data_IF_558628987958
#
_entry.id   IF_558628987958
#
_cell.length_a   1.000
_cell.length_b   1.000
_cell.length_c   1.000
_cell.angle_alpha   90.00
_cell.angle_beta   90.00
_cell.angle_gamma   90.00
#
_symmetry.space_group_name_H-M   'P 1'
#
loop_
_entity.id
_entity.type
_entity.pdbx_description
1 polymer ?
#
# COMPACT_ATOMS: atom_id res chain seq x y z
N UNK A 1 -5.35 1.39 17.44
CA UNK A 1 -5.76 2.67 16.82
C UNK A 1 -4.15 3.29 17.20
N UNK A 2 -3.34 3.12 15.85
CA UNK A 2 -1.71 3.70 15.86
C UNK A 2 -1.90 4.67 14.42
N UNK A 3 -0.88 5.70 14.58
CA UNK A 3 -1.40 7.41 14.41
C UNK A 3 -1.23 7.18 12.36
N UNK A 4 -2.41 7.12 11.68
CA UNK A 4 -1.96 7.50 10.58
C UNK A 4 -1.88 9.06 10.45
N UNK A 5 -1.97 10.07 10.93
CA UNK A 5 -1.71 11.30 11.13
C UNK A 5 -0.34 11.88 11.52
N UNK A 6 0.67 10.35 12.20
CA UNK A 6 1.79 10.72 12.86
C UNK A 6 2.49 10.07 11.90
N UNK A 7 2.22 9.37 10.35
CA UNK A 7 3.29 9.10 9.41
C UNK A 7 3.37 10.60 8.17
N UNK A 8 1.94 10.99 8.12
CA UNK A 8 1.97 12.21 7.50
C UNK A 8 2.39 13.49 8.04
N UNK A 9 2.43 13.37 9.24
CA UNK A 9 2.84 14.71 9.95
C UNK A 9 5.19 14.60 10.51
N UNK A 10 5.04 12.96 10.23
CA UNK A 10 6.69 13.26 10.28
C UNK A 10 6.86 13.06 8.92
N UNK A 11 6.42 12.88 7.79
CA UNK A 11 6.91 13.22 6.43
C UNK A 11 6.54 14.87 5.74
N UNK A 12 5.53 15.63 6.47
CA UNK A 12 5.82 16.66 6.70
C UNK A 12 6.81 17.66 7.24
N UNK A 13 7.22 16.86 8.91
CA UNK A 13 8.08 17.44 9.21
C UNK A 13 9.47 17.44 8.76
N UNK A 14 9.56 16.19 8.02
CA UNK A 14 11.27 15.34 7.01
C UNK A 14 11.41 16.50 5.78
N UNK A 15 9.94 16.67 5.53
CA UNK A 15 10.29 18.16 4.30
C UNK A 15 10.44 19.43 4.83
N UNK A 16 10.57 19.64 5.69
CA UNK A 16 10.81 21.00 6.69
C UNK A 16 11.70 21.36 7.45
N UNK A 17 12.44 20.70 8.23
CA UNK A 17 13.92 20.50 9.45
C UNK A 17 14.71 20.11 8.49
N UNK A 18 15.02 20.83 7.63
CA UNK A 18 16.91 20.50 6.56
C UNK A 18 17.67 20.40 7.73
N UNK A 19 17.48 20.64 8.99
CA UNK A 19 18.91 20.15 10.21
C UNK A 19 18.91 19.29 10.36
N UNK A 20 18.25 17.88 10.67
CA UNK A 20 18.41 17.16 11.58
C UNK A 20 18.31 15.81 10.19
N UNK A 21 17.59 16.20 8.66
CA UNK A 21 17.55 14.91 8.17
C UNK A 21 18.79 15.34 6.69
N UNK A 22 19.30 14.10 6.36
CA UNK A 22 19.52 14.18 4.93
C UNK A 22 18.60 13.28 3.60
N UNK A 23 19.25 13.28 2.63
CA UNK A 23 18.18 12.42 1.34
C UNK A 23 18.92 12.33 0.38
N UNK A 24 19.03 11.64 -0.30
CA UNK A 24 19.73 10.50 -1.09
C UNK A 24 18.28 9.89 -2.42
N UNK A 25 18.50 10.87 -3.44
CA UNK A 25 17.55 10.14 -4.50
C UNK A 25 18.21 9.64 -5.68
N UNK A 26 17.98 8.24 -5.49
CA UNK A 26 18.48 7.46 -7.03
C UNK A 26 17.09 6.88 -8.03
N UNK A 27 17.55 7.05 -9.79
CA UNK A 27 16.71 6.74 -10.59
C UNK A 27 16.69 5.43 -10.67
N UNK A 28 15.84 4.57 -11.19
CA UNK A 28 15.79 3.06 -11.15
C UNK A 28 15.18 3.58 -13.05
N UNK A 29 16.27 2.44 -13.40
CA UNK A 29 15.60 1.75 -14.98
C UNK A 29 14.61 1.55 -14.98
N UNK A 30 13.85 1.93 -16.01
CA UNK A 30 12.36 1.62 -16.85
C UNK A 30 12.26 0.57 -16.34
N UNK A 31 11.10 -0.26 -15.50
CA UNK A 31 10.46 -1.25 -15.27
C UNK A 31 9.49 -1.60 -17.04
N UNK A 32 9.40 -2.86 -17.10
CA UNK A 32 8.57 -3.17 -18.04
C UNK A 32 7.21 -2.83 -18.21
N UNK A 33 6.76 -2.17 -17.12
CA UNK A 33 5.75 -1.83 -17.36
C UNK A 33 5.52 -0.13 -16.87
N UNK A 34 6.51 0.16 -16.03
CA UNK A 34 6.52 1.35 -15.28
C UNK A 34 7.27 2.59 -16.26
N UNK A 35 7.19 3.21 -17.08
CA UNK A 35 8.25 4.55 -17.34
C UNK A 35 9.64 4.59 -16.97
N UNK A 36 9.25 5.12 -15.42
CA UNK A 36 10.30 5.39 -14.46
C UNK A 36 10.40 5.41 -12.91
N UNK A 37 10.80 5.32 -12.05
CA UNK A 37 10.61 5.09 -10.78
C UNK A 37 11.81 5.56 -10.11
N UNK A 38 11.55 6.71 -9.03
CA UNK A 38 12.75 6.89 -8.23
C UNK A 38 13.03 6.43 -6.85
N UNK A 39 13.71 6.11 -5.84
CA UNK A 39 13.88 5.40 -4.98
C UNK A 39 14.97 6.43 -4.45
N UNK A 40 14.01 7.08 -3.08
CA UNK A 40 15.09 8.20 -2.62
C UNK A 40 14.75 7.28 -1.12
N UNK A 41 16.17 7.45 -0.24
CA UNK A 41 16.52 7.30 0.84
C UNK A 41 16.40 8.49 1.96
N UNK A 42 15.96 8.82 2.89
CA UNK A 42 15.86 9.47 3.56
C UNK A 42 16.43 9.31 4.96
N UNK A 43 17.65 9.78 5.45
CA UNK A 43 18.17 9.42 6.93
C UNK A 43 17.73 10.53 7.49
N UNK A 44 17.09 10.03 8.97
CA UNK A 44 16.96 11.05 9.99
C UNK A 44 17.36 10.92 11.03
N UNK A 45 17.96 11.48 12.38
CA UNK A 45 18.99 11.88 13.60
C UNK A 45 17.15 11.41 14.71
N UNK A 46 16.36 11.72 14.25
CA UNK A 46 15.47 11.60 15.74
C UNK A 46 14.62 9.87 15.81
N UNK A 47 14.55 9.57 14.37
CA UNK A 47 14.32 8.30 14.28
C UNK A 47 15.16 6.84 14.17
N UNK A 48 16.68 7.84 14.05
CA UNK A 48 17.76 6.66 14.23
C UNK A 48 17.74 5.49 12.84
N UNK A 49 16.85 5.60 11.83
CA UNK A 49 17.08 4.80 10.68
C UNK A 49 17.07 5.83 9.57
N UNK A 50 17.35 5.05 8.24
CA UNK A 50 17.07 5.60 6.79
C UNK A 50 16.21 4.86 6.47
N UNK A 51 15.07 5.67 6.00
CA UNK A 51 13.56 5.58 5.48
C UNK A 51 13.90 5.16 4.48
N UNK A 52 13.27 3.86 3.58
CA UNK A 52 13.37 4.12 1.80
C UNK A 52 12.02 4.21 1.43
N UNK A 53 11.66 5.81 0.51
CA UNK A 53 10.53 5.87 0.02
C UNK A 53 10.42 5.62 -1.73
N UNK A 54 9.51 5.32 -2.30
CA UNK A 54 9.29 5.31 -3.60
C UNK A 54 8.27 6.26 -3.97
N UNK A 55 9.16 7.19 -5.52
CA UNK A 55 7.84 8.08 -6.01
C UNK A 55 7.82 7.70 -7.71
N UNK A 56 6.93 8.14 -8.07
CA UNK A 56 6.60 7.86 -9.51
C UNK A 56 7.55 8.85 -10.38
N UNK A 57 7.84 7.81 -12.00
CA UNK A 57 8.89 9.32 -12.59
C UNK A 57 10.33 8.85 -12.41
N UNK A 58 11.29 10.03 -13.16
CA UNK A 58 12.43 9.91 -13.16
C UNK A 58 13.16 11.26 -12.65
N UNK A 59 12.85 11.31 -11.33
CA UNK A 59 13.08 12.66 -10.59
C UNK A 59 14.71 12.54 -10.78
N UNK A 60 15.06 13.94 -10.23
CA UNK A 60 16.32 14.23 -10.06
C UNK A 60 17.01 14.49 -8.90
N UNK A 61 18.60 14.59 -8.26
CA UNK A 61 17.96 15.06 -7.10
C UNK A 61 18.25 16.76 -6.80
N UNK A 62 17.44 17.04 -6.06
CA UNK A 62 16.83 18.27 -5.79
C UNK A 62 15.45 18.55 -6.16
N UNK A 63 14.31 17.60 -7.09
CA UNK A 63 13.32 17.83 -7.44
C UNK A 63 12.51 17.34 -6.20
N UNK A 64 11.42 19.21 -6.02
CA UNK A 64 10.54 18.99 -5.35
C UNK A 64 9.58 17.67 -5.35
N UNK A 65 9.38 17.18 -4.04
CA UNK A 65 8.82 15.80 -4.18
C UNK A 65 7.60 16.30 -2.74
N UNK A 66 6.32 15.84 -3.10
CA UNK A 66 5.25 16.08 -2.50
C UNK A 66 4.99 14.80 -1.52
N UNK A 67 4.60 15.29 -0.04
CA UNK A 67 4.51 14.37 0.96
C UNK A 67 3.21 13.16 0.25
N UNK A 68 2.57 13.44 -0.44
CA UNK A 68 1.29 12.52 -1.32
C UNK A 68 1.87 12.36 -2.15
N UNK A 69 3.26 12.21 -3.16
CA UNK A 69 3.41 11.78 -4.54
C UNK A 69 4.78 10.74 -3.84
N UNK A 70 4.90 10.41 -2.32
CA UNK A 70 5.74 9.16 -1.84
C UNK A 70 5.75 8.21 -1.21
N UNK A 71 5.48 6.90 -1.53
CA UNK A 71 5.01 5.69 -0.81
C UNK A 71 6.49 5.02 -0.20
N UNK A 72 6.32 5.25 1.45
CA UNK A 72 6.72 4.80 2.03
C UNK A 72 7.03 3.08 2.01
N UNK A 73 8.19 2.36 1.96
CA UNK A 73 8.56 0.77 1.39
C UNK A 73 9.64 0.52 2.63
N UNK A 74 8.95 -0.55 3.36
CA UNK A 74 9.48 -1.05 4.72
C UNK A 74 10.51 -2.15 4.72
N UNK A 75 11.93 -1.47 4.07
CA UNK A 75 12.66 -1.76 3.56
C UNK A 75 13.86 -0.95 3.54
N UNK A 76 14.07 -0.57 5.29
CA UNK A 76 14.81 0.71 5.38
C UNK A 76 16.39 0.44 5.51
N UNK A 77 17.23 1.08 4.91
CA UNK A 77 18.93 0.77 3.86
C UNK A 77 19.85 0.90 5.68
N UNK A 78 20.35 0.01 5.77
CA UNK A 78 21.94 -0.10 7.15
C UNK A 78 22.96 0.65 5.87
N UNK A 79 23.39 1.35 6.61
CA UNK A 79 25.00 1.62 6.19
C UNK A 79 25.83 1.57 7.48
N UNK A 80 25.98 0.51 8.36
CA UNK A 80 26.52 1.05 9.42
C UNK A 80 28.11 0.54 8.40
N UNK A 81 28.16 -0.46 8.08
CA UNK A 81 29.16 -0.95 7.25
C UNK A 81 30.28 -0.50 6.56
N UNK A 82 29.46 0.85 6.07
CA UNK A 82 29.91 1.44 4.93
C UNK A 82 31.29 2.31 5.43
N UNK A 83 32.20 1.99 5.05
CA UNK A 83 33.58 2.94 5.54
C UNK A 83 33.70 4.02 4.59
N UNK A 84 33.27 4.44 3.86
CA UNK A 84 33.39 5.82 2.73
C UNK A 84 31.98 6.10 2.06
N UNK A 85 31.59 7.42 1.59
CA UNK A 85 30.62 7.65 0.17
C UNK A 85 31.14 6.52 -0.63
N UNK A 86 31.91 6.21 -1.08
CA UNK A 86 31.93 5.36 -2.23
C UNK A 86 31.01 4.05 -1.98
N UNK A 87 31.51 3.14 -0.91
CA UNK A 87 30.88 2.52 -0.31
C UNK A 87 28.95 2.45 0.12
N UNK A 88 29.02 3.56 0.37
CA UNK A 88 27.57 4.07 0.72
C UNK A 88 26.98 4.18 -0.13
N UNK A 89 27.41 4.75 -1.44
CA UNK A 89 26.85 4.55 -3.18
C UNK A 89 26.28 3.19 -3.39
N UNK A 90 27.52 2.41 -3.59
CA UNK A 90 27.20 1.25 -4.12
C UNK A 90 25.89 0.35 -2.95
N UNK A 91 25.76 0.60 -1.71
CA UNK A 91 24.75 0.52 -1.05
C UNK A 91 23.19 0.98 -1.51
N UNK A 92 23.13 2.09 -1.82
CA UNK A 92 22.28 2.94 -2.39
C UNK A 92 21.86 2.11 -3.46
N UNK A 93 22.95 1.92 -4.34
CA UNK A 93 22.43 1.23 -5.87
C UNK A 93 21.74 -0.17 -5.58
N UNK A 94 23.09 -0.91 -4.75
CA UNK A 94 22.32 -2.18 -4.37
C UNK A 94 20.68 -2.34 -4.00
N UNK A 95 20.35 -1.91 -3.20
CA UNK A 95 19.29 -1.75 -2.31
C UNK A 95 17.90 -0.97 -3.86
N UNK A 96 18.71 -0.25 -4.35
CA UNK A 96 17.73 0.66 -5.75
C UNK A 96 17.06 -1.04 -6.29
N UNK A 97 18.38 -1.74 -6.90
CA UNK A 97 18.51 -2.58 -7.56
C UNK A 97 17.19 -3.96 -7.07
N UNK A 98 17.81 -4.04 -5.95
CA UNK A 98 16.89 -5.27 -5.35
C UNK A 98 15.34 -5.14 -5.12
N UNK A 99 14.80 -3.50 -4.62
CA UNK A 99 13.47 -3.20 -5.20
C UNK A 99 13.01 -2.86 -6.45
N UNK A 100 13.92 -2.50 -7.49
CA UNK A 100 13.31 -2.90 -8.88
C UNK A 100 12.93 -4.20 -9.01
N UNK A 101 13.85 -5.20 -9.12
CA UNK A 101 13.79 -6.39 -8.87
C UNK A 101 12.50 -7.38 -8.40
N UNK A 102 12.18 -6.89 -7.36
CA UNK A 102 11.28 -7.21 -6.35
C UNK A 102 9.91 -6.60 -7.02
N UNK A 103 10.05 -5.61 -7.42
CA UNK A 103 8.52 -4.81 -8.12
C UNK A 103 8.50 -5.46 -9.61
N UNK A 104 9.76 -6.21 -10.40
CA UNK A 104 9.26 -7.16 -11.90
C UNK A 104 8.42 -8.37 -11.18
N UNK A 105 8.92 -8.56 -10.21
CA UNK A 105 8.58 -9.95 -9.53
C UNK A 105 6.86 -9.65 -9.25
N UNK A 106 6.78 -8.74 -8.39
CA UNK A 106 5.23 -8.36 -7.87
C UNK A 106 4.44 -8.15 -9.57
N UNK A 107 4.71 -7.24 -10.65
CA UNK A 107 4.23 -7.15 -11.98
C UNK A 107 4.29 -8.74 -12.82
N UNK A 108 4.99 -9.19 -12.40
CA UNK A 108 4.93 -10.92 -13.01
C UNK A 108 3.62 -11.53 -12.53
N UNK A 109 3.78 -11.83 -11.07
CA UNK A 109 2.29 -12.25 -10.49
C UNK A 109 1.26 -11.48 -11.01
N UNK A 110 1.05 -10.14 -10.76
CA UNK A 110 -0.14 -9.28 -11.14
C UNK A 110 -0.58 -9.74 -12.65
N UNK A 111 0.55 -9.90 -13.49
CA UNK A 111 0.37 -10.18 -14.92
C UNK A 111 -0.39 -12.01 -15.15
N UNK A 112 -0.16 -12.53 -14.07
CA UNK A 112 -1.02 -13.65 -13.75
C UNK A 112 -2.42 -13.46 -13.53
N UNK A 113 -2.38 -12.79 -12.62
CA UNK A 113 -3.76 -12.90 -11.62
C UNK A 113 -4.61 -12.08 -12.86
N UNK A 114 -4.32 -10.93 -13.37
CA UNK A 114 -5.35 -10.19 -14.52
C UNK A 114 -6.45 -10.78 -15.30
N UNK A 115 -6.04 -12.24 -15.84
CA UNK A 115 -6.84 -12.85 -16.82
C UNK A 115 -8.20 -13.51 -15.40
N UNK A 116 -7.82 -13.90 -14.40
CA UNK A 116 -8.61 -14.82 -13.43
C UNK A 116 -9.49 -13.35 -13.12
N UNK A 117 -8.93 -12.51 -12.40
CA UNK A 117 -9.63 -11.31 -12.14
C UNK A 117 -10.66 -11.03 -12.66
N UNK A 118 -10.42 -10.46 -14.20
CA UNK A 118 -11.31 -10.24 -15.46
C UNK A 118 -12.32 -11.28 -15.24
N UNK A 119 -12.09 -12.30 -15.61
CA UNK A 119 -13.34 -13.79 -15.93
C UNK A 119 -14.27 -13.47 -14.49
N UNK A 120 -13.64 -13.23 -13.16
CA UNK A 120 -14.64 -13.05 -12.20
C UNK A 120 -15.28 -11.81 -11.89
N UNK A 121 -14.67 -10.59 -12.28
CA UNK A 121 -15.26 -9.30 -12.28
C UNK A 121 -15.60 -8.52 -13.63
N UNK A 122 -15.23 -9.32 -14.57
CA UNK A 122 -15.27 -8.26 -15.74
C UNK A 122 -14.37 -7.83 -16.22
N UNK A 123 -14.48 -6.81 -17.90
CA UNK A 123 -13.21 -7.34 -17.99
C UNK A 123 -12.36 -5.63 -18.08
N UNK A 124 -13.51 -4.56 -17.13
CA UNK A 124 -12.55 -3.85 -16.52
C UNK A 124 -11.54 -3.95 -15.70
N UNK A 125 -10.40 -4.31 -15.85
CA UNK A 125 -9.56 -4.57 -14.76
C UNK A 125 -8.47 -3.73 -15.02
N UNK A 126 -7.79 -2.43 -14.33
CA UNK A 126 -7.08 -1.48 -14.43
C UNK A 126 -5.34 -2.08 -13.45
N UNK A 127 -4.37 -1.33 -14.24
CA UNK A 127 -3.51 -1.57 -13.24
C UNK A 127 -3.51 -0.42 -12.62
N UNK A 128 -3.37 -0.08 -11.02
CA UNK A 128 -3.25 1.12 -10.23
C UNK A 128 -1.98 1.16 -10.33
N UNK A 129 -1.32 2.12 -10.18
CA UNK A 129 0.19 2.44 -9.44
C UNK A 129 0.04 3.44 -8.33
N UNK A 130 -0.90 3.84 -7.94
CA UNK A 130 -0.59 4.73 -6.56
C UNK A 130 -0.27 4.52 -5.70
N UNK A 131 0.36 5.48 -5.11
CA UNK A 131 0.95 5.13 -3.65
C UNK A 131 0.05 5.11 -2.43
N UNK A 132 -1.27 5.33 -2.68
CA UNK A 132 -2.25 5.69 -1.64
C UNK A 132 -3.22 4.20 -2.27
N UNK A 133 -3.16 3.32 -2.02
CA UNK A 133 -4.57 2.56 -2.32
C UNK A 133 -5.76 2.40 -1.53
N UNK A 134 -6.87 2.98 -2.08
CA UNK A 134 -8.09 2.93 -1.50
C UNK A 134 -8.91 2.23 -0.32
N UNK A 135 -7.95 0.87 0.24
CA UNK A 135 -8.57 -0.07 0.73
C UNK A 135 -7.52 -0.18 1.70
N UNK A 136 -8.05 0.17 2.84
CA UNK A 136 -7.10 -0.59 4.66
C UNK A 136 -6.89 -2.17 4.57
N UNK A 137 -5.53 -2.02 3.96
CA UNK A 137 -4.71 -3.28 3.97
C UNK A 137 -4.77 -3.88 5.41
N UNK A 138 -4.77 -4.99 6.09
CA UNK A 138 -3.81 -5.33 7.81
C UNK A 138 -2.43 -5.40 7.85
N UNK A 139 -1.82 -5.46 6.95
CA UNK A 139 -0.62 -4.88 6.97
C UNK A 139 0.11 -4.05 5.88
N UNK A 140 0.73 -2.97 6.49
CA UNK A 140 1.60 -2.22 5.35
C UNK A 140 2.33 -2.24 4.51
N UNK A 141 1.73 -3.55 4.13
CA UNK A 141 3.12 -4.28 2.68
C UNK A 141 2.86 -4.46 1.39
N UNK A 142 2.53 -2.85 0.98
CA UNK A 142 1.81 -3.12 -0.30
C UNK A 142 3.01 -2.37 -1.29
N UNK A 143 3.05 -2.85 -2.31
CA UNK A 143 3.46 -2.47 -3.52
C UNK A 143 2.87 -1.15 -4.22
N UNK A 144 3.65 -0.09 -4.57
CA UNK A 144 2.76 0.95 -5.42
C UNK A 144 2.50 -0.04 -6.99
N UNK A 145 2.05 -0.97 -7.09
CA UNK A 145 1.17 -1.52 -8.19
C UNK A 145 0.20 -2.33 -7.20
N UNK A 146 -1.35 -2.26 -7.73
CA UNK A 146 -2.23 -3.60 -7.78
C UNK A 146 -2.77 -3.71 -9.34
N UNK A 147 -4.10 -4.70 -9.36
CA UNK A 147 -5.04 -4.46 -9.81
C UNK A 147 -6.04 -4.05 -9.62
N UNK A 148 -6.83 -3.56 -10.23
CA UNK A 148 -8.26 -2.72 -9.46
C UNK A 148 -9.30 -2.79 -10.72
N UNK A 149 -10.44 -3.66 -10.11
CA UNK A 149 -11.80 -3.96 -10.80
C UNK A 149 -12.65 -2.77 -10.33
N UNK A 150 -13.01 -1.29 -10.81
CA UNK A 150 -13.39 -0.24 -9.86
C UNK A 150 -14.83 -0.82 -9.82
N UNK A 151 -15.70 -1.81 -11.28
CA UNK A 151 -17.17 -1.53 -11.12
C UNK A 151 -17.24 -2.47 -9.84
N UNK A 152 -16.41 -3.62 -9.42
CA UNK A 152 -16.73 -4.14 -8.00
C UNK A 152 -15.84 -3.99 -7.03
N UNK A 153 -14.99 -2.45 -7.10
CA UNK A 153 -14.34 -2.11 -5.74
C UNK A 153 -13.27 -3.05 -5.64
N UNK A 154 -12.52 -4.06 -6.56
CA UNK A 154 -11.90 -5.02 -5.89
C UNK A 154 -10.35 -4.81 -6.35
N UNK A 155 -9.48 -4.75 -5.21
CA UNK A 155 -8.05 -4.58 -5.60
C UNK A 155 -6.96 -5.76 -5.11
N UNK A 156 -6.53 -5.93 -6.11
CA UNK A 156 -5.55 -6.87 -5.82
C UNK A 156 -4.35 -6.53 -5.80
N UNK A 157 -3.65 -6.87 -4.33
CA UNK A 157 -2.55 -6.32 -4.30
C UNK A 157 -1.37 -7.01 -4.19
N UNK A 158 0.06 -7.16 -4.48
CA UNK A 158 0.90 -8.15 -3.78
C UNK A 158 1.68 -8.09 -2.48
N UNK A 159 1.86 -8.77 -2.07
CA UNK A 159 2.44 -9.00 -0.13
C UNK A 159 3.55 -8.97 -0.06
N UNK A 160 4.12 -7.75 0.12
CA UNK A 160 5.49 -8.04 0.07
C UNK A 160 6.25 -7.60 1.71
N UNK A 161 6.93 -8.63 2.51
CA UNK A 161 7.92 -7.96 3.30
C UNK A 161 8.95 -7.16 3.51
N UNK A 162 9.29 -7.10 5.07
CA UNK A 162 10.84 -5.92 4.56
C UNK A 162 11.73 -6.62 4.02
N UNK A 163 12.30 -7.81 4.53
CA UNK A 163 13.03 -8.68 4.01
C UNK A 163 12.93 -9.01 2.36
N UNK A 164 11.79 -9.37 2.04
CA UNK A 164 11.70 -9.71 0.88
C UNK A 164 12.01 -8.23 -0.38
N UNK A 165 11.78 -7.42 0.43
CA UNK A 165 11.95 -6.33 -0.37
C UNK A 165 13.72 -5.85 -0.45
N UNK A 166 13.91 -5.85 0.88
CA UNK A 166 15.63 -5.87 0.92
C UNK A 166 16.42 -6.74 0.15
N UNK A 167 15.82 -8.21 0.14
CA UNK A 167 16.81 -8.98 -0.89
C UNK A 167 16.38 -9.28 -1.96
N UNK A 168 15.15 -8.43 -2.48
CA UNK A 168 15.02 -8.69 -3.90
C UNK A 168 14.06 -9.39 -4.48
N UNK A 169 13.54 -9.98 -3.52
CA UNK A 169 12.51 -11.52 -3.51
C UNK A 169 11.41 -10.97 -4.02
N UNK A 170 10.12 -12.50 -4.97
CA UNK A 170 9.30 -12.24 -5.27
C UNK A 170 7.76 -12.15 -3.95
N UNK A 171 7.24 -11.57 -4.25
CA UNK A 171 6.26 -11.56 -2.99
C UNK A 171 5.52 -12.40 -2.63
N UNK A 172 5.29 -12.42 -1.42
CA UNK A 172 5.37 -13.97 0.06
C UNK A 172 3.82 -14.16 -0.40
N UNK A 173 2.56 -12.88 -0.68
CA UNK A 173 1.17 -13.56 -0.98
C UNK A 173 0.58 -12.54 -1.52
N UNK A 174 -0.30 -12.37 -1.87
CA UNK A 174 -1.74 -12.18 -2.39
C UNK A 174 -2.99 -11.63 -2.05
N UNK A 175 -2.93 -9.98 -1.74
CA UNK A 175 -4.32 -9.13 -1.13
C UNK A 175 -5.43 -9.43 -1.92
N UNK A 176 -6.66 -9.63 -1.26
CA UNK A 176 -7.58 -9.04 -2.55
C UNK A 176 -8.81 -8.43 -1.30
N UNK A 177 -9.09 -7.02 -1.36
CA UNK A 177 -9.44 -5.66 -0.80
C UNK A 177 -10.65 -5.75 -1.67
N UNK A 178 -11.74 -5.07 -1.00
CA UNK A 178 -12.58 -4.34 -1.17
C UNK A 178 -12.81 -3.18 -0.07
N UNK A 179 -14.43 -2.13 0.03
CA UNK A 179 -14.22 -1.60 1.28
C UNK A 179 -14.18 -2.40 2.53
N UNK A 180 -13.59 -2.32 3.65
CA UNK A 180 -14.48 -3.32 4.68
C UNK A 180 -13.83 -4.79 4.41
N UNK A 181 -13.52 -5.20 3.83
CA UNK A 181 -13.22 -6.36 3.15
C UNK A 181 -11.68 -6.68 2.95
N UNK A 182 -10.71 -7.52 3.42
CA UNK A 182 -9.77 -7.63 2.52
C UNK A 182 -8.74 -8.71 3.53
N UNK A 183 -8.55 -10.05 2.33
CA UNK A 183 -7.75 -11.44 2.75
C UNK A 183 -6.72 -11.47 2.27
N UNK A 184 -5.56 -12.30 2.54
CA UNK A 184 -4.33 -12.19 2.29
C UNK A 184 -4.39 -13.55 1.47
N UNK A 185 -4.04 -14.01 0.63
CA UNK A 185 -3.36 -15.34 0.22
C UNK A 185 -2.26 -15.45 -0.05
N UNK A 186 -1.92 -17.08 0.33
CA UNK A 186 -0.47 -17.36 0.09
C UNK A 186 0.11 -17.14 -1.56
N UNK A 187 1.12 -16.59 -2.37
CA UNK A 187 1.23 -16.60 -3.42
C UNK A 187 1.43 -17.85 -4.34
N UNK A 188 1.15 -19.20 -4.16
CA UNK A 188 1.18 -20.79 -4.64
C UNK A 188 -0.27 -21.10 -4.80
N UNK A 189 -1.23 -20.47 -4.29
CA UNK A 189 -2.74 -20.77 -4.33
C UNK A 189 -3.42 -19.95 -5.68
N UNK A 190 -4.40 -20.93 -5.99
CA UNK A 190 -4.71 -21.03 -7.56
C UNK A 190 -5.59 -19.50 -7.83
N UNK A 191 -5.55 -18.49 -8.48
CA UNK A 191 -6.00 -17.74 -8.41
C UNK A 191 -7.54 -16.79 -8.84
N UNK A 192 -8.20 -18.39 -9.33
CA UNK A 192 -9.53 -18.92 -9.39
C UNK A 192 -10.04 -19.21 -8.29
N UNK A 193 -9.67 -19.99 -7.32
CA UNK A 193 -10.10 -20.48 -6.22
C UNK A 193 -10.17 -19.59 -4.91
N UNK A 194 -9.11 -18.28 -5.17
CA UNK A 194 -8.56 -17.09 -4.52
C UNK A 194 -9.90 -16.78 -4.43
N UNK A 195 -10.59 -16.00 -5.72
CA UNK A 195 -11.38 -15.24 -5.87
C UNK A 195 -12.76 -15.39 -5.71
N UNK A 196 -12.66 -16.88 -5.79
CA UNK A 196 -14.14 -17.33 -5.31
C UNK A 196 -14.30 -17.43 -4.13
N UNK A 197 -13.36 -17.96 -3.00
CA UNK A 197 -13.71 -18.08 -1.62
C UNK A 197 -13.27 -16.07 -1.04
N UNK A 198 -12.85 -15.23 -1.45
CA UNK A 198 -12.60 -14.15 -1.23
C UNK A 198 -14.22 -13.34 -1.68
N UNK A 199 -14.97 -13.84 -2.63
CA UNK A 199 -16.47 -13.29 -3.36
C UNK A 199 -17.07 -13.70 -2.29
N UNK A 200 -17.25 -15.25 -1.67
CA UNK A 200 -18.11 -15.47 -0.72
C UNK A 200 -18.16 -14.71 0.60
N UNK A 201 -17.14 -14.76 0.70
CA UNK A 201 -16.64 -13.57 2.44
C UNK A 201 -16.76 -12.47 2.06
N UNK A 202 -16.73 -11.50 0.87
CA UNK A 202 -17.23 -10.60 0.94
C UNK A 202 -19.26 -10.35 1.21
N UNK A 203 -19.59 -11.31 0.30
CA UNK A 203 -21.00 -11.68 0.45
C UNK A 203 -21.67 -11.41 1.61
N UNK A 204 -20.51 -12.52 2.48
CA UNK A 204 -21.24 -12.62 3.87
C UNK A 204 -21.35 -11.71 4.65
N UNK A 205 -20.24 -11.03 4.21
CA UNK A 205 -19.63 -9.81 5.13
C UNK A 205 -20.57 -8.52 4.73
N UNK A 206 -21.15 -8.68 3.73
CA UNK A 206 -22.35 -7.27 3.15
C UNK A 206 -23.75 -7.87 3.82
N UNK A 207 -23.71 -8.86 3.90
CA UNK A 207 -24.90 -9.60 4.35
C UNK A 207 -25.22 -8.82 6.01
N UNK A 208 -24.12 -9.80 6.69
CA UNK A 208 -23.55 -8.94 8.18
C UNK A 208 -23.54 -7.38 8.24
N UNK A 209 -23.78 -6.76 7.70
CA UNK A 209 -23.43 -5.36 7.83
C UNK A 209 -24.81 -4.41 7.62
N UNK A 210 -25.56 -4.92 6.68
CA UNK A 210 -26.93 -4.89 6.35
C UNK A 210 -27.60 -5.51 7.24
N UNK A 211 -27.48 -6.53 8.23
CA UNK A 211 -28.36 -6.67 8.87
C UNK A 211 -28.17 -5.57 10.43
N UNK A 212 -26.92 -5.71 10.87
CA UNK A 212 -26.24 -4.26 11.67
C UNK A 212 -26.82 -3.35 11.67
N UNK A 213 -26.95 -2.71 9.94
CA UNK A 213 -27.69 -1.31 10.07
C UNK A 213 -28.85 -1.72 10.02
N UNK A 214 -29.68 -2.05 9.94
CA UNK A 214 -31.37 -2.62 10.40
C UNK A 214 -31.72 -2.44 11.60
N UNK A 215 -30.72 -3.32 12.21
CA UNK A 215 -30.87 -3.24 13.52
C UNK A 215 -30.70 -2.38 14.16
N UNK A 216 -29.55 -0.87 14.11
CA UNK A 216 -28.78 0.05 14.01
C UNK A 216 -30.24 0.81 13.98
N UNK A 217 -30.92 1.05 12.96
CA UNK A 217 -31.86 1.80 12.23
C UNK A 217 -32.99 1.56 13.68
N UNK A 218 -33.46 0.07 13.34
CA UNK A 218 -34.77 0.10 14.80
C UNK A 218 -34.13 0.63 16.29
N UNK A 219 -33.47 0.42 16.61
CA UNK A 219 -32.59 0.93 18.00
C UNK A 219 -32.72 2.60 18.02
N UNK A 220 -32.15 3.16 17.00
CA UNK A 220 -32.69 4.50 16.90
C UNK A 220 -33.98 5.18 16.58
N UNK A 221 -34.85 4.22 16.23
CA UNK A 221 -36.28 4.57 16.00
C UNK A 221 -36.75 4.06 17.95
N UNK A 222 -36.15 3.23 18.23
CA UNK A 222 -36.56 2.91 19.80
C UNK A 222 -36.12 4.01 20.66
N UNK A 223 -34.93 3.92 20.66
CA UNK A 223 -34.38 5.03 21.15
C UNK A 223 -35.32 6.67 21.32
N UNK A 224 -35.66 6.86 20.26
CA UNK A 224 -36.30 8.38 19.94
C UNK A 224 -38.19 7.96 20.57
N UNK A 225 -38.22 7.24 20.55
CA UNK A 225 -39.78 6.58 21.16
C UNK A 225 -39.47 6.53 22.34
N UNK A 226 -38.32 5.89 23.23
CA UNK A 226 -38.46 6.16 24.67
C UNK A 226 -37.73 7.60 25.41
N UNK A 227 -37.46 8.42 24.61
CA UNK A 227 -36.57 9.30 24.72
C UNK A 227 -37.56 10.70 24.32
N UNK A 228 -38.79 11.04 23.46
CA UNK A 228 -39.49 11.41 23.05
C UNK A 228 -40.35 12.49 24.08
N UNK A 229 -39.95 13.66 24.00
CA UNK A 229 -40.94 13.87 24.91
C UNK A 229 -42.41 14.30 24.31
N UNK A 230 -43.53 14.28 25.48
CA UNK A 230 -44.55 15.01 24.75
C UNK A 230 -44.91 16.02 24.93
N UNK A 231 -44.94 16.91 24.02
CA UNK A 231 -44.96 18.50 24.33
C UNK A 231 -45.64 19.18 25.42
N UNK A 232 -44.97 19.87 26.25
CA UNK A 232 -45.65 20.30 27.17
C UNK A 232 -47.30 21.15 26.46
N UNK A 233 -48.33 20.24 27.12
CA UNK A 233 -49.34 20.86 27.05
C UNK A 233 -49.31 22.25 27.56
N UNK A 234 -49.33 23.50 26.86
CA UNK A 234 -49.87 24.76 27.26
C UNK A 234 -50.84 25.60 26.50
#
# INVERSE_FOLDING_TARGET
MKDEGHSDELLRRALIDEADAAAVALKVAPLSMCDALTVIFHGRRDLGTIQTYVAHGGLGAGSAVGAGDLLRVPCDLDLADAEDRDAAEELYAAQARALRDALVAADTVLAVWREPLAAAVGPEVTVDRSIEIDVRLPAHRLMPVALVAPERQITVAPVCGARTLAEGRPPMGIALAQPDVAWVYPLPDDPERCLEDFLERAAAHAHETAERLEHQEASVVRFLELNGDDPPLL
#
